data_IF_598450327557
#
_entry.id   IF_598450327557
#
_cell.length_a   1.000
_cell.length_b   1.000
_cell.length_c   1.000
_cell.angle_alpha   90.00
_cell.angle_beta   90.00
_cell.angle_gamma   90.00
#
_symmetry.space_group_name_H-M   'P 1'
#
loop_
_entity.id
_entity.type
_entity.pdbx_description
1 polymer ?
#
# COMPACT_ATOMS: atom_id res chain seq x y z
N UNK A 1 -4.64 -16.27 -13.81
CA UNK A 1 -3.09 -16.33 -13.34
C UNK A 1 -2.99 -15.16 -12.98
N UNK A 2 -2.94 -13.73 -12.23
CA UNK A 2 -3.00 -12.81 -11.17
C UNK A 2 -1.91 -12.99 -10.56
N UNK A 3 -0.82 -12.48 -10.44
CA UNK A 3 -0.20 -12.21 -9.29
C UNK A 3 1.24 -11.45 -9.44
N UNK A 4 1.74 -11.13 -8.37
CA UNK A 4 2.56 -9.61 -7.99
C UNK A 4 3.87 -10.60 -7.00
N UNK A 5 4.88 -9.72 -7.35
CA UNK A 5 5.23 -8.66 -8.07
C UNK A 5 5.31 -9.15 -9.52
N UNK A 6 5.57 -7.77 -10.49
CA UNK A 6 5.89 -7.62 -11.66
C UNK A 6 6.52 -6.56 -12.22
N UNK A 7 7.13 -6.92 -12.87
CA UNK A 7 7.94 -5.57 -14.19
C UNK A 7 7.12 -4.68 -14.88
N UNK A 8 6.98 -3.56 -14.53
CA UNK A 8 5.97 -2.33 -14.99
C UNK A 8 7.38 -1.90 -16.26
N UNK A 9 6.34 -2.57 -17.60
CA UNK A 9 7.01 -1.81 -19.20
C UNK A 9 6.02 -1.30 -19.77
N UNK A 10 6.19 -0.17 -19.94
CA UNK A 10 5.45 0.54 -21.08
C UNK A 10 3.85 1.94 -20.24
N UNK A 11 4.26 1.93 -18.66
CA UNK A 11 3.40 2.41 -18.33
C UNK A 11 2.40 3.36 -18.92
N UNK A 12 1.15 3.48 -19.58
CA UNK A 12 0.22 4.02 -20.00
C UNK A 12 -0.39 5.06 -19.30
N UNK A 13 -0.67 6.48 -19.27
CA UNK A 13 -1.10 7.65 -18.37
C UNK A 13 -2.69 7.64 -19.14
N UNK A 14 -3.37 7.26 -17.94
CA UNK A 14 -5.06 7.19 -17.94
C UNK A 14 -5.43 9.13 -17.95
N UNK A 15 -5.43 9.01 -19.18
CA UNK A 15 -6.45 10.55 -19.18
C UNK A 15 -8.07 10.94 -18.27
N UNK A 16 -7.92 11.76 -17.85
CA UNK A 16 -9.31 11.61 -16.80
C UNK A 16 -9.06 11.13 -15.34
N UNK A 17 -7.88 10.16 -15.39
CA UNK A 17 -7.97 9.85 -13.46
C UNK A 17 -8.25 10.85 -13.20
N UNK A 18 -9.19 10.66 -11.52
CA UNK A 18 -8.92 11.51 -10.52
C UNK A 18 -7.89 11.16 -9.83
N UNK A 19 -7.45 12.35 -9.53
CA UNK A 19 -6.44 12.81 -8.54
C UNK A 19 -6.36 11.81 -7.13
N UNK A 20 -5.11 11.15 -7.08
CA UNK A 20 -4.80 10.08 -5.84
C UNK A 20 -5.10 11.35 -4.99
N UNK A 21 -6.21 11.20 -3.59
CA UNK A 21 -5.97 12.13 -2.33
C UNK A 21 -5.26 11.31 -1.17
N UNK A 22 -4.25 11.74 -0.60
CA UNK A 22 -3.84 11.21 0.69
C UNK A 22 -3.99 12.34 1.49
N UNK A 23 -5.18 11.82 3.22
CA UNK A 23 -5.34 12.90 4.05
C UNK A 23 -4.86 12.24 4.78
N UNK A 24 -4.63 12.91 5.96
CA UNK A 24 -3.94 13.45 7.49
C UNK A 24 -3.01 12.64 7.72
N UNK A 25 -2.29 12.28 6.30
CA UNK A 25 -0.19 11.84 6.51
C UNK A 25 0.30 13.20 7.11
N UNK A 26 0.05 14.12 7.31
CA UNK A 26 0.46 15.09 8.24
C UNK A 26 0.39 15.05 9.23
N UNK A 27 0.24 13.91 10.01
CA UNK A 27 -0.43 14.39 11.45
C UNK A 27 0.79 13.16 12.35
N UNK A 28 0.70 13.28 13.30
CA UNK A 28 1.60 12.51 14.15
C UNK A 28 1.01 11.61 14.89
N UNK A 29 1.94 10.25 15.09
CA UNK A 29 0.84 9.01 15.42
C UNK A 29 1.66 8.15 16.23
N UNK A 30 0.87 7.40 17.10
CA UNK A 30 1.58 6.34 17.57
C UNK A 30 1.58 5.01 17.12
N UNK A 31 2.20 4.46 16.66
CA UNK A 31 2.55 3.28 16.32
C UNK A 31 3.25 2.09 16.78
N UNK A 32 3.34 0.87 16.37
CA UNK A 32 3.80 -0.40 16.74
C UNK A 32 4.75 -0.45 15.92
N UNK A 33 5.90 -0.49 15.68
CA UNK A 33 6.93 -0.98 15.14
C UNK A 33 7.62 -2.58 15.85
N UNK A 34 7.68 -3.45 14.62
CA UNK A 34 8.09 -4.86 14.94
C UNK A 34 9.05 -5.51 13.83
N UNK A 35 10.22 -6.70 13.92
CA UNK A 35 10.66 -7.06 13.29
C UNK A 35 10.03 -8.53 13.07
N UNK A 36 9.08 -8.68 11.97
CA UNK A 36 8.34 -9.90 12.36
C UNK A 36 8.83 -11.61 12.16
N UNK A 37 10.68 -11.47 11.54
CA UNK A 37 11.42 -12.50 11.30
C UNK A 37 11.26 -12.20 10.02
N UNK A 38 10.50 -11.29 8.99
CA UNK A 38 10.48 -11.77 7.02
C UNK A 38 10.76 -10.20 7.30
N UNK A 39 10.03 -8.98 7.65
CA UNK A 39 10.24 -7.82 7.67
C UNK A 39 10.18 -6.98 8.18
N UNK A 40 10.70 -5.51 8.72
CA UNK A 40 10.31 -4.52 9.56
C UNK A 40 8.74 -4.20 9.02
N UNK A 41 7.79 -4.11 10.33
CA UNK A 41 6.28 -3.99 9.93
C UNK A 41 5.99 -3.15 10.87
N UNK A 42 5.29 -1.58 10.44
CA UNK A 42 4.89 -0.57 11.15
C UNK A 42 3.29 -0.71 11.28
N UNK A 43 2.69 -1.28 12.05
CA UNK A 43 1.41 -1.47 12.79
C UNK A 43 0.77 -0.04 13.34
N UNK A 44 -0.38 0.39 12.80
CA UNK A 44 -1.25 1.28 12.96
C UNK A 44 -1.90 1.09 14.36
N UNK A 45 -1.81 2.30 15.60
CA UNK A 45 -2.27 1.68 16.91
C UNK A 45 -4.10 1.87 16.60
N UNK A 46 -5.09 1.23 16.54
CA UNK A 46 -7.22 1.30 16.42
C UNK A 46 -7.26 2.22 17.37
N UNK A 47 -6.89 2.83 17.78
CA UNK A 47 -7.25 4.20 19.17
C UNK A 47 -7.88 5.28 18.13
N UNK A 48 -7.56 5.52 17.15
CA UNK A 48 -8.04 6.78 15.76
C UNK A 48 -8.14 6.09 14.32
N UNK A 49 -9.45 5.94 14.07
CA UNK A 49 -9.65 5.30 12.76
C UNK A 49 -8.99 6.12 11.97
N UNK A 50 -7.52 6.26 11.20
CA UNK A 50 -6.79 6.96 10.78
C UNK A 50 -5.52 5.98 9.81
N UNK A 51 -5.22 5.89 8.62
CA UNK A 51 -5.18 7.32 7.52
C UNK A 51 -5.42 6.98 6.18
N UNK A 52 -6.00 7.69 5.46
CA UNK A 52 -6.76 7.33 3.96
C UNK A 52 -5.86 7.92 2.47
N UNK A 53 -5.86 6.65 2.39
CA UNK A 53 -5.42 7.41 0.72
C UNK A 53 -6.79 8.03 -0.05
N UNK A 54 -6.90 8.98 0.90
CA UNK A 54 -8.19 9.66 0.20
C UNK A 54 -8.70 9.33 -0.90
N UNK A 55 -9.77 8.14 -1.21
CA UNK A 55 -11.09 8.07 -2.11
C UNK A 55 -10.19 7.55 -2.97
N UNK A 56 -9.50 6.20 -3.48
CA UNK A 56 -8.84 5.50 -4.66
C UNK A 56 -10.58 5.28 -4.89
N UNK A 57 -10.27 5.51 -6.34
CA UNK A 57 -11.37 5.73 -7.65
C UNK A 57 -11.64 4.28 -7.78
N UNK A 58 -13.16 3.72 -8.12
CA UNK A 58 -12.87 2.62 -8.15
C UNK A 58 -12.60 1.81 -8.85
N UNK A 59 -11.50 1.99 -10.09
CA UNK A 59 -10.89 1.67 -11.16
C UNK A 59 -9.55 0.89 -9.86
N UNK A 60 -9.29 1.48 -8.74
CA UNK A 60 -8.18 0.83 -8.04
C UNK A 60 -9.16 0.23 -6.86
N UNK A 61 -10.16 -0.83 -7.04
CA UNK A 61 -10.77 -1.25 -5.66
C UNK A 61 -12.18 -1.77 -6.53
N UNK A 62 -11.96 -2.79 -8.02
CA UNK A 62 -13.30 -2.92 -8.73
C UNK A 62 -14.76 -3.49 -7.84
N UNK A 63 -15.02 -2.08 -7.19
CA UNK A 63 -16.41 -1.99 -6.66
C UNK A 63 -17.11 -0.63 -6.27
N UNK A 64 -18.28 -0.30 -6.60
CA UNK A 64 -19.10 0.85 -6.29
C UNK A 64 -18.81 2.05 -7.05
N UNK A 65 -19.58 2.39 -7.45
CA UNK A 65 -19.66 4.37 -8.12
C UNK A 65 -19.36 5.07 -6.88
N UNK A 66 -18.27 5.69 -6.56
CA UNK A 66 -18.09 6.21 -5.60
C UNK A 66 -16.60 6.37 -5.17
N UNK A 67 -16.03 7.41 -4.42
CA UNK A 67 -15.29 7.56 -4.14
C UNK A 67 -14.85 7.31 -2.07
N UNK A 68 -13.89 5.80 -2.31
CA UNK A 68 -13.38 4.46 -1.42
C UNK A 68 -12.65 5.56 -0.21
N UNK A 69 -12.92 5.54 0.74
CA UNK A 69 -12.13 5.83 1.96
C UNK A 69 -11.01 4.71 2.43
N UNK A 70 -10.06 3.92 2.15
CA UNK A 70 -9.08 3.34 2.43
C UNK A 70 -8.55 3.61 3.58
N UNK A 71 -8.66 2.30 4.67
CA UNK A 71 -8.11 2.42 5.81
C UNK A 71 -6.41 1.55 5.71
N UNK A 72 -5.69 3.06 6.36
CA UNK A 72 -3.96 2.27 6.58
C UNK A 72 -4.15 1.20 7.33
N UNK A 73 -3.60 0.24 7.37
CA UNK A 73 -3.51 -0.76 8.32
C UNK A 73 -2.00 -0.98 8.82
N UNK A 74 -0.95 -1.33 8.05
CA UNK A 74 0.13 -1.71 8.26
C UNK A 74 1.21 -0.73 7.28
N UNK A 75 2.20 -0.54 7.50
CA UNK A 75 3.63 -0.79 6.50
C UNK A 75 4.50 -1.73 6.84
N UNK A 76 5.01 -2.18 5.46
CA UNK A 76 5.75 -2.97 5.76
C UNK A 76 7.00 -2.55 4.42
N UNK A 77 8.66 -3.33 4.49
CA UNK A 77 9.45 -2.91 3.56
C UNK A 77 9.83 -4.45 2.81
N UNK A 78 10.57 -4.09 1.82
CA UNK A 78 11.70 -5.14 1.06
C UNK A 78 12.56 -4.40 0.86
N UNK A 79 13.96 -4.84 1.20
CA UNK A 79 15.28 -4.49 0.65
C UNK A 79 16.34 -5.52 0.42
N UNK A 80 16.85 -4.74 -0.07
CA UNK A 80 18.57 -5.68 -0.71
C UNK A 80 18.98 -6.14 0.08
N UNK A 81 20.30 -6.31 -0.35
CA UNK A 81 21.98 -6.23 0.62
C UNK A 81 22.41 -4.84 0.39
N UNK A 82 23.07 -4.82 2.23
CA UNK A 82 23.60 -3.46 2.27
C UNK A 82 24.77 -2.94 0.94
N UNK A 83 24.78 -1.86 0.50
CA UNK A 83 25.92 -1.80 -0.66
C UNK A 83 25.40 -1.77 -1.85
N UNK A 84 24.34 -2.92 -2.29
CA UNK A 84 23.60 -2.62 -3.74
C UNK A 84 22.57 -2.00 -3.72
N UNK A 85 22.25 -1.81 -4.93
CA UNK A 85 21.01 -0.36 -5.51
C UNK A 85 20.54 -0.95 -6.81
N UNK A 86 20.53 -2.05 -6.92
CA UNK A 86 19.61 -2.63 -7.59
C UNK A 86 19.39 -4.03 -7.09
N UNK A 87 19.56 -4.29 -5.99
CA UNK A 87 18.30 -5.55 -5.62
C UNK A 87 17.63 -4.90 -4.19
N UNK A 88 16.09 -5.38 -3.61
CA UNK A 88 15.66 -5.21 -3.01
C UNK A 88 13.98 -5.09 -3.35
N UNK A 89 13.71 -4.14 -3.91
CA UNK A 89 12.22 -3.67 -4.31
C UNK A 89 11.52 -5.38 -4.89
N UNK A 90 10.48 -5.81 -4.72
CA UNK A 90 9.72 -6.53 -5.32
C UNK A 90 9.26 -6.13 -6.71
N UNK A 91 9.26 -5.37 -7.25
CA UNK A 91 8.67 -4.80 -8.47
C UNK A 91 9.74 -4.33 -9.52
N UNK A 92 9.38 -4.62 -10.91
CA UNK A 92 10.68 -3.57 -11.18
C UNK A 92 9.77 -2.66 -12.14
N UNK A 93 11.05 -1.46 -12.97
CA UNK A 93 10.64 -0.38 -13.53
C UNK A 93 11.47 -0.58 -14.80
N UNK A 94 10.90 -1.29 -15.64
CA UNK A 94 11.29 -1.03 -17.07
C UNK A 94 13.06 -1.87 -16.63
N UNK A 95 12.52 -3.18 -16.48
CA UNK A 95 13.85 -4.37 -16.20
C UNK A 95 14.19 -3.91 -14.93
N UNK A 96 14.92 -2.69 -14.08
CA UNK A 96 14.89 -1.98 -13.21
C UNK A 96 14.60 -2.40 -12.06
N UNK A 97 15.41 -3.21 -10.97
CA UNK A 97 15.21 -2.73 -9.13
C UNK A 97 15.58 -1.88 -8.81
N UNK A 98 15.28 -1.54 -7.30
CA UNK A 98 15.67 -0.45 -6.58
C UNK A 98 15.89 -1.36 -4.90
N UNK A 99 16.85 -0.61 -4.31
CA UNK A 99 17.79 -0.71 -2.91
C UNK A 99 16.17 -1.28 -1.82
N UNK A 100 15.12 -0.95 -2.08
CA UNK A 100 14.24 -0.84 -0.94
C UNK A 100 12.83 -0.27 -1.79
N UNK A 101 11.67 -1.32 -1.18
CA UNK A 101 10.52 -0.97 -1.86
C UNK A 101 9.82 -0.65 -0.43
N UNK A 102 8.81 -0.14 -0.44
CA UNK A 102 7.49 0.07 1.00
C UNK A 102 5.91 -0.26 0.12
N UNK A 103 5.41 -1.30 0.82
CA UNK A 103 3.78 -1.39 0.98
C UNK A 103 3.34 -1.11 1.99
N UNK A 104 2.55 -0.10 1.19
CA UNK A 104 1.31 0.13 2.34
C UNK A 104 -0.19 -0.33 2.16
N UNK A 105 -0.19 -0.90 3.49
CA UNK A 105 -1.38 -2.32 3.07
C UNK A 105 -2.67 -1.52 3.76
N UNK A 106 -3.97 -1.02 2.86
CA UNK A 106 -5.12 -0.58 2.97
C UNK A 106 -6.06 -1.31 2.89
N UNK A 107 -7.38 -1.31 3.65
CA UNK A 107 -8.38 -2.17 4.03
C UNK A 107 -9.47 -1.04 3.56
N UNK A 108 -10.87 -1.95 2.79
CA UNK A 108 -11.78 -1.22 2.58
C UNK A 108 -12.66 -1.42 4.09
N UNK A 109 -13.52 -0.54 4.32
CA UNK A 109 -13.91 -0.33 5.63
C UNK A 109 -15.70 -0.91 5.70
N UNK A 110 -15.87 -0.99 4.34
CA UNK A 110 -17.09 -1.70 4.05
C UNK A 110 -17.18 -3.43 4.03
N UNK A 111 -15.80 -3.95 4.36
CA UNK A 111 -15.63 -5.24 4.31
C UNK A 111 -15.07 -5.57 5.51
N UNK A 112 -14.91 -4.94 6.79
CA UNK A 112 -14.61 -5.14 7.90
C UNK A 112 -13.54 -4.20 8.69
N UNK A 113 -12.91 -4.24 10.35
CA UNK A 113 -12.70 -3.83 10.26
C UNK A 113 -10.85 -3.51 10.40
N UNK A 114 -10.34 -4.69 9.55
CA UNK A 114 -9.17 -4.92 9.60
C UNK A 114 -9.09 -5.59 7.81
N UNK A 115 -7.40 -5.10 7.59
CA UNK A 115 -7.54 -6.48 6.38
C UNK A 115 -7.05 -7.74 6.40
N UNK A 116 -7.59 -8.82 7.81
CA UNK A 116 -7.91 -9.76 7.91
C UNK A 116 -9.49 -10.11 7.68
N UNK A 117 -9.85 -8.89 8.25
CA UNK A 117 -11.90 -8.87 7.40
C UNK A 117 -11.87 -8.99 6.37
N UNK A 118 -11.50 -7.37 5.72
CA UNK A 118 -11.34 -7.53 4.22
C UNK A 118 -11.30 -8.54 3.60
N UNK A 119 -10.49 -9.51 3.67
CA UNK A 119 -9.69 -10.34 2.69
C UNK A 119 -10.67 -12.03 3.01
N UNK A 120 -11.18 -12.24 4.15
CA UNK A 120 -12.08 -13.17 4.76
C UNK A 120 -13.54 -13.01 4.28
N UNK A 121 -14.04 -11.77 3.70
CA UNK A 121 -15.33 -11.27 2.81
C UNK A 121 -15.59 -11.81 1.90
#
# INVERSE_FOLDING_TARGET
TEGSPIDICGAVRLNGAPSLRVTRWDLERDVNILNNGHTIQVNMISNNPMTDVGTLHATVGRGSSGAIQWVLEQVHFHWGRTGLTNEGSEHYVQGRRFPLEAHFVHYNPAYGPSVSRAVAS
#
